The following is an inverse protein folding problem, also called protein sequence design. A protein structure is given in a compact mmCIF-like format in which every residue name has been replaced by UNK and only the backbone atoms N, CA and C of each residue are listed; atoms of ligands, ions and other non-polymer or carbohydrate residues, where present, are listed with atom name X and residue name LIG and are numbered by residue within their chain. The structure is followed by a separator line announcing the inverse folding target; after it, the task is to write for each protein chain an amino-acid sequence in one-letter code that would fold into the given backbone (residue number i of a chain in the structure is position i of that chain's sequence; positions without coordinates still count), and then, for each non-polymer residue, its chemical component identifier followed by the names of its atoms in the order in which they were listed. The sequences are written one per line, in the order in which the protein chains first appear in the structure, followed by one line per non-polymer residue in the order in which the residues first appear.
data_IF_952041417154
#
_entry.id   IF_952041417154
#
_cell.length_a   1.000
_cell.length_b   1.000
_cell.length_c   1.000
_cell.angle_alpha   90.00
_cell.angle_beta   90.00
_cell.angle_gamma   90.00
#
_symmetry.space_group_name_H-M   'P 1'
#
loop_
_entity.id
_entity.type
_entity.pdbx_description
1 polymer ?
#
# COMPACT_ATOMS: atom_id res chain seq x y z
N UNK A 1 -16.83 5.52 -16.49
CA UNK A 1 -16.90 4.56 -15.93
C UNK A 1 -15.89 3.25 -15.75
N UNK A 2 -14.87 3.06 -17.29
CA UNK A 2 -14.52 2.03 -17.47
C UNK A 2 -13.05 2.52 -17.48
N UNK A 3 -12.24 2.95 -16.74
CA UNK A 3 -11.22 3.70 -16.58
C UNK A 3 -10.32 2.56 -14.95
N UNK A 4 -11.39 2.30 -13.95
CA UNK A 4 -11.07 1.95 -12.64
C UNK A 4 -10.43 3.55 -11.78
N UNK A 5 -10.14 3.87 -11.46
CA UNK A 5 -9.65 5.17 -10.75
C UNK A 5 -9.54 4.23 -9.83
N UNK A 6 -8.31 4.91 -8.56
CA UNK A 6 -8.30 4.88 -7.73
C UNK A 6 -8.32 6.04 -6.92
N UNK A 7 -7.01 6.80 -7.49
CA UNK A 7 -6.77 7.76 -6.42
C UNK A 7 -6.80 9.27 -7.99
N UNK A 8 -6.73 10.59 -7.55
CA UNK A 8 -6.49 11.63 -8.20
C UNK A 8 -6.11 12.62 -7.62
N UNK A 9 -4.40 12.55 -8.11
CA UNK A 9 -3.60 13.27 -7.09
C UNK A 9 -3.24 14.42 -7.69
N UNK A 10 -3.62 16.32 -6.84
CA UNK A 10 -3.82 17.10 -8.02
C UNK A 10 -2.56 18.49 -7.13
N UNK A 11 -1.59 18.49 -8.02
CA UNK A 11 -0.38 19.24 -7.41
C UNK A 11 -0.77 20.45 -8.27
N UNK A 12 -0.93 21.91 -7.56
CA UNK A 12 -0.84 22.82 -7.81
C UNK A 12 0.41 23.68 -7.46
N UNK A 13 0.79 24.37 -9.07
CA UNK A 13 2.02 25.60 -9.16
C UNK A 13 1.22 26.71 -9.55
N UNK A 14 2.22 27.79 -9.48
CA UNK A 14 1.87 28.99 -9.52
C UNK A 14 1.19 29.40 -10.91
N UNK A 15 1.87 28.86 -12.02
CA UNK A 15 1.70 28.81 -13.06
C UNK A 15 1.19 27.86 -14.17
N UNK A 16 0.85 26.59 -13.64
CA UNK A 16 0.46 25.42 -14.02
C UNK A 16 0.00 24.13 -12.58
N UNK A 17 -1.53 23.56 -13.10
CA UNK A 17 -1.47 22.34 -12.46
C UNK A 17 -1.69 21.25 -13.11
N UNK A 18 -0.43 20.64 -12.07
CA UNK A 18 -0.45 18.58 -12.51
C UNK A 18 -1.29 17.82 -11.72
N UNK A 19 -2.69 17.34 -12.75
CA UNK A 19 -3.23 16.32 -12.38
C UNK A 19 -2.99 15.14 -12.99
N UNK A 20 -2.50 14.14 -11.55
CA UNK A 20 -1.88 12.77 -11.68
C UNK A 20 -3.02 12.07 -11.43
N UNK A 21 -3.16 11.11 -12.16
CA UNK A 21 -4.17 9.79 -11.98
C UNK A 21 -3.76 8.56 -11.82
N UNK A 22 -4.22 7.88 -10.50
CA UNK A 22 -3.63 6.73 -10.27
C UNK A 22 -4.72 5.47 -11.03
N UNK A 23 -4.37 4.92 -12.38
CA UNK A 23 -5.52 3.98 -13.07
C UNK A 23 -4.77 2.45 -13.22
N UNK A 24 -6.06 1.79 -13.08
CA UNK A 24 -5.31 0.19 -13.34
C UNK A 24 -5.09 -0.32 -14.90
N UNK A 25 -6.23 0.67 -15.42
CA UNK A 25 -6.23 0.73 -17.46
C UNK A 25 -5.98 1.88 -17.94
N UNK A 26 -4.29 2.34 -17.75
CA UNK A 26 -4.25 3.38 -18.99
C UNK A 26 -4.75 3.47 -20.14
N UNK A 27 -4.85 2.63 -20.96
CA UNK A 27 -5.40 2.42 -22.41
C UNK A 27 -6.71 2.85 -22.71
N UNK A 28 -7.21 2.74 -21.75
CA UNK A 28 -8.69 3.24 -21.44
C UNK A 28 -8.70 4.20 -21.20
N UNK A 29 -8.01 4.87 -20.46
CA UNK A 29 -7.76 6.83 -20.40
C UNK A 29 -7.09 7.17 -21.38
N UNK A 30 -6.42 7.01 -21.92
CA UNK A 30 -5.53 7.38 -23.13
C UNK A 30 -6.84 7.59 -24.29
N UNK A 31 -7.41 5.99 -24.57
CA UNK A 31 -8.11 6.17 -25.99
C UNK A 31 -7.64 5.95 -27.11
N UNK A 32 -8.09 6.13 -28.66
CA UNK A 32 -7.49 6.15 -29.42
C UNK A 32 -6.77 7.38 -29.67
N UNK A 33 -5.00 7.06 -30.34
CA UNK A 33 -4.26 8.40 -30.43
C UNK A 33 -4.35 9.05 -29.33
N UNK A 34 -4.59 9.16 -28.29
CA UNK A 34 -5.02 9.76 -26.97
C UNK A 34 -6.34 10.80 -27.37
N UNK A 35 -6.73 10.51 -28.16
CA UNK A 35 -7.64 11.57 -28.07
C UNK A 35 -8.96 11.91 -26.97
N UNK A 36 -8.65 11.25 -25.83
CA UNK A 36 -9.82 11.27 -24.87
C UNK A 36 -8.57 11.77 -23.60
N UNK A 37 -7.48 12.17 -23.70
CA UNK A 37 -6.91 12.96 -23.02
C UNK A 37 -6.93 14.37 -23.49
N UNK A 38 -6.71 14.43 -24.72
CA UNK A 38 -7.49 15.82 -25.19
C UNK A 38 -8.63 16.56 -24.95
N UNK A 39 -9.44 15.38 -25.08
CA UNK A 39 -11.25 15.75 -24.44
C UNK A 39 -11.24 16.66 -22.90
N UNK A 40 -10.37 15.39 -22.48
CA UNK A 40 -10.35 15.60 -20.55
C UNK A 40 -9.79 17.23 -20.71
N UNK A 41 -8.51 17.23 -21.29
CA UNK A 41 -7.71 18.49 -21.04
C UNK A 41 -8.68 19.65 -21.53
N UNK A 42 -9.33 19.67 -22.60
CA UNK A 42 -10.44 20.87 -23.00
C UNK A 42 -11.66 21.38 -21.80
N UNK A 43 -12.14 19.78 -21.48
CA UNK A 43 -13.11 20.23 -20.60
C UNK A 43 -12.77 20.68 -19.17
N UNK A 44 -11.98 20.33 -18.77
CA UNK A 44 -10.64 20.60 -17.01
C UNK A 44 -10.43 22.19 -17.19
N UNK A 45 -9.94 22.38 -18.80
CA UNK A 45 -9.58 24.14 -18.92
C UNK A 45 -10.43 25.21 -18.61
N UNK A 46 -11.75 24.13 -19.06
CA UNK A 46 -13.03 25.47 -19.01
C UNK A 46 -12.99 26.27 -16.97
N UNK A 47 -12.86 24.72 -16.63
CA UNK A 47 -13.18 25.42 -14.92
C UNK A 47 -11.68 25.90 -14.30
N UNK A 48 -10.73 25.79 -14.94
CA UNK A 48 -9.83 26.35 -14.82
C UNK A 48 -8.92 27.14 -15.52
N UNK A 49 -8.87 28.43 -14.79
CA UNK A 49 -7.68 30.01 -15.18
C UNK A 49 -6.39 29.13 -15.81
N UNK A 50 -5.94 28.25 -14.95
CA UNK A 50 -4.30 27.54 -15.35
C UNK A 50 -4.31 26.77 -16.80
N UNK A 51 -2.98 26.92 -16.50
CA UNK A 51 -2.43 25.37 -18.02
C UNK A 51 -2.50 24.31 -16.73
N UNK A 52 -3.53 23.39 -17.85
CA UNK A 52 -3.35 21.84 -17.29
C UNK A 52 -2.49 21.17 -17.19
N UNK A 53 -1.59 20.53 -16.91
CA UNK A 53 -1.19 19.00 -17.34
C UNK A 53 -2.01 17.83 -16.70
N UNK A 54 -2.22 16.42 -17.87
CA UNK A 54 -2.35 15.21 -17.40
C UNK A 54 -1.23 14.35 -17.25
N UNK A 55 -0.97 13.76 -15.84
CA UNK A 55 0.14 12.52 -16.11
C UNK A 55 -0.88 11.07 -15.83
N UNK A 56 -0.69 10.51 -15.91
CA UNK A 56 -1.08 8.95 -15.93
C UNK A 56 -0.21 8.49 -15.08
N UNK A 57 -0.28 7.65 -13.54
CA UNK A 57 0.11 6.56 -13.27
C UNK A 57 -0.41 5.38 -12.70
N UNK A 58 -0.14 4.53 -13.47
CA UNK A 58 -0.39 3.22 -13.79
C UNK A 58 -0.07 1.80 -12.32
N UNK A 59 -1.53 1.71 -11.74
CA UNK A 59 -0.97 0.97 -10.43
C UNK A 59 -0.32 -0.33 -10.64
N UNK A 60 0.50 -1.38 -10.44
CA UNK A 60 1.33 -2.50 -10.25
C UNK A 60 0.38 -3.53 -9.84
N UNK A 61 -0.44 -3.15 -8.83
CA UNK A 61 -1.15 -4.43 -8.10
C UNK A 61 -2.93 -3.91 -7.53
N UNK A 62 -3.66 -4.23 -8.50
CA UNK A 62 -5.02 -3.69 -8.53
C UNK A 62 -5.41 -4.31 -7.50
N UNK A 63 -5.37 -5.80 -7.55
CA UNK A 63 -6.12 -6.48 -6.07
C UNK A 63 -5.80 -6.18 -4.89
N UNK A 64 -4.67 -5.09 -4.81
CA UNK A 64 -4.14 -4.69 -3.41
C UNK A 64 -5.23 -3.49 -3.11
N UNK A 65 -5.59 -2.81 -4.29
CA UNK A 65 -6.00 -1.28 -3.90
C UNK A 65 -7.95 -1.76 -3.87
N UNK A 66 -7.85 -0.91 -2.38
CA UNK A 66 -9.21 -0.88 -1.99
C UNK A 66 -10.31 -0.44 -2.76
N UNK A 67 -10.29 0.65 -3.13
CA UNK A 67 -10.65 1.98 -4.41
C UNK A 67 -11.14 0.66 -5.10
N UNK A 68 -10.29 0.46 -6.18
CA UNK A 68 -10.64 -0.32 -7.35
C UNK A 68 -11.21 -1.89 -6.82
N UNK A 69 -11.40 -2.06 -5.77
CA UNK A 69 -12.02 -3.65 -5.40
C UNK A 69 -13.75 -3.28 -5.34
N UNK A 70 -13.42 -2.23 -4.12
CA UNK A 70 -14.81 -1.56 -4.37
C UNK A 70 -15.75 -1.04 -5.52
N UNK A 71 -15.16 -0.60 -6.31
CA UNK A 71 -15.71 -0.34 -7.90
C UNK A 71 -15.88 -1.98 -8.58
N UNK A 72 -15.09 -2.65 -8.57
CA UNK A 72 -15.20 -3.68 -9.21
C UNK A 72 -15.98 -4.94 -8.66
N UNK A 73 -16.39 -4.99 -7.00
CA UNK A 73 -17.68 -5.32 -6.55
C UNK A 73 -19.06 -4.88 -7.00
N UNK A 74 -18.91 -3.36 -6.90
CA UNK A 74 -19.86 -2.96 -7.70
C UNK A 74 -20.56 -2.92 -9.16
N UNK A 75 -19.87 -2.75 -9.91
CA UNK A 75 -19.95 -3.07 -11.21
C UNK A 75 -20.86 -4.74 -11.32
N UNK A 76 -20.29 -5.70 -10.46
CA UNK A 76 -21.12 -7.00 -10.28
C UNK A 76 -22.53 -7.30 -10.20
N UNK A 77 -22.23 -6.09 -8.44
CA UNK A 77 -24.11 -6.16 -8.53
C UNK A 77 -24.63 -5.62 -9.45
N UNK A 78 -24.53 -4.04 -10.00
CA UNK A 78 -25.05 -3.70 -11.58
C UNK A 78 -25.48 -4.65 -12.24
N UNK A 79 -24.60 -5.44 -12.51
CA UNK A 79 -24.70 -6.67 -13.51
C UNK A 79 -25.55 -7.84 -12.69
N UNK A 80 -26.23 -7.44 -12.38
CA UNK A 80 -27.02 -8.66 -11.17
C UNK A 80 -26.18 -10.27 -10.72
N UNK A 81 -25.06 -9.67 -10.54
CA UNK A 81 -24.23 -10.81 -9.44
C UNK A 81 -24.67 -11.08 -8.37
N UNK A 82 -24.60 -12.36 -8.04
CA UNK A 82 -24.58 -12.79 -6.75
C UNK A 82 -24.00 -12.38 -5.58
N UNK A 83 -24.32 -11.23 -4.63
CA UNK A 83 -23.82 -10.64 -3.77
C UNK A 83 -22.96 -11.53 -2.86
N UNK A 84 -23.06 -12.99 -2.70
CA UNK A 84 -21.77 -13.86 -1.81
C UNK A 84 -21.10 -14.16 -2.86
N UNK A 85 -20.97 -14.57 -3.73
CA UNK A 85 -19.89 -14.88 -4.41
C UNK A 85 -19.33 -13.71 -5.03
N UNK A 86 -19.64 -12.86 -5.25
CA UNK A 86 -19.17 -10.95 -5.51
C UNK A 86 -18.33 -11.28 -4.16
N UNK A 87 -18.85 -11.09 -3.14
CA UNK A 87 -17.61 -10.55 -1.95
C UNK A 87 -16.35 -11.66 -1.79
N UNK A 88 -17.29 -12.91 -1.81
CA UNK A 88 -16.55 -13.91 -1.34
C UNK A 88 -14.70 -14.17 -2.45
N UNK A 89 -15.67 -13.86 -3.91
CA UNK A 89 -14.22 -13.60 -5.01
C UNK A 89 -13.62 -12.63 -4.73
N UNK A 90 -13.57 -11.36 -4.20
CA UNK A 90 -13.34 -10.21 -4.16
C UNK A 90 -12.21 -10.32 -3.22
N UNK A 91 -12.67 -11.17 -1.47
CA UNK A 91 -11.70 -11.57 -0.57
C UNK A 91 -10.65 -12.56 -1.41
N UNK A 92 -11.27 -13.43 -1.71
CA UNK A 92 -10.02 -14.21 -2.38
C UNK A 92 -8.84 -14.01 -3.48
N UNK A 93 -9.24 -12.27 -3.90
CA UNK A 93 -9.21 -12.22 -5.19
C UNK A 93 -7.66 -11.09 -4.75
N UNK A 94 -7.77 -10.47 -3.31
CA UNK A 94 -6.80 -9.53 -2.47
C UNK A 94 -6.38 -10.38 -1.90
N UNK A 95 -6.43 -11.50 -1.50
CA UNK A 95 -5.70 -12.47 -0.61
C UNK A 95 -4.80 -12.69 -1.50
N UNK A 96 -5.04 -13.33 -2.38
CA UNK A 96 -3.96 -13.58 -3.93
C UNK A 96 -3.36 -12.52 -4.20
N UNK A 97 -3.52 -11.45 -4.74
CA UNK A 97 -2.97 -10.12 -4.64
C UNK A 97 -1.78 -9.99 -3.08
N UNK A 98 -1.56 -10.78 -2.28
CA UNK A 98 -0.66 -10.64 -1.25
C UNK A 98 -1.33 -9.64 -0.22
N UNK A 99 -2.49 -9.37 -0.11
CA UNK A 99 -2.62 -8.62 0.90
C UNK A 99 -2.95 -9.41 2.54
N UNK A 100 -2.43 -8.90 3.14
CA UNK A 100 -2.47 -9.74 4.73
C UNK A 100 -3.57 -9.82 5.39
N UNK A 101 -4.66 -9.32 4.90
CA UNK A 101 -6.44 -9.49 5.58
C UNK A 101 -7.11 -8.68 4.47
N UNK A 102 -8.21 -9.11 4.12
CA UNK A 102 -9.29 -8.27 3.40
C UNK A 102 -10.19 -8.43 4.29
N UNK A 103 -11.27 -6.69 4.03
CA UNK A 103 -12.44 -7.03 4.74
C UNK A 103 -13.77 -6.17 3.62
N UNK A 104 -14.73 -7.12 3.55
CA UNK A 104 -15.54 -6.42 2.56
C UNK A 104 -17.08 -6.78 3.58
N UNK A 105 -17.58 -5.20 3.13
CA UNK A 105 -18.62 -4.85 3.83
C UNK A 105 -19.70 -4.28 3.04
N UNK A 106 -21.10 -4.92 3.02
CA UNK A 106 -22.03 -4.24 1.94
C UNK A 106 -23.38 -4.33 2.67
N UNK A 107 -23.77 -2.87 2.51
CA UNK A 107 -24.80 -2.30 2.79
C UNK A 107 -26.02 -2.05 1.99
N UNK A 108 -27.49 -2.54 2.26
CA UNK A 108 -28.35 -2.23 1.25
C UNK A 108 -29.44 -3.43 1.04
N UNK A 109 -30.30 -3.27 -0.02
CA UNK A 109 -31.21 -3.78 -0.46
C UNK A 109 -30.71 -5.45 -1.11
N UNK A 110 -29.90 -5.97 -0.61
CA UNK A 110 -28.92 -7.20 -1.28
C UNK A 110 -30.11 -8.32 -1.64
N UNK A 111 -29.76 -8.63 -3.51
CA UNK A 111 -30.57 -9.82 -3.80
C UNK A 111 -31.71 -9.22 -4.27
N UNK A 112 -32.38 -7.70 -3.62
CA UNK A 112 -33.66 -7.16 -4.21
C UNK A 112 -34.49 -7.65 -3.15
N UNK A 113 -34.08 -8.26 -1.73
CA UNK A 113 -34.99 -8.11 -0.80
C UNK A 113 -35.81 -6.71 -0.17
N UNK A 114 -36.76 -6.54 0.10
CA UNK A 114 -37.89 -5.28 0.79
C UNK A 114 -36.95 -4.83 1.44
N UNK A 115 -36.02 -5.42 2.58
CA UNK A 115 -35.28 -4.83 3.82
C UNK A 115 -34.14 -4.86 3.74
N UNK A 116 -33.32 -3.85 4.25
CA UNK A 116 -32.45 -3.39 3.87
C UNK A 116 -31.34 -4.72 4.92
N UNK A 117 -30.16 -5.08 4.44
CA UNK A 117 -29.13 -6.11 5.37
C UNK A 117 -27.77 -5.32 5.61
N UNK A 118 -27.05 -5.81 6.29
CA UNK A 118 -25.68 -5.66 6.20
C UNK A 118 -25.03 -7.01 5.97
N UNK A 119 -24.06 -7.27 5.50
CA UNK A 119 -23.72 -8.40 5.20
C UNK A 119 -22.02 -8.15 4.86
N UNK A 120 -21.09 -8.95 5.99
CA UNK A 120 -19.52 -8.86 5.93
C UNK A 120 -19.35 -9.95 5.62
N UNK A 121 -17.76 -10.26 4.71
CA UNK A 121 -16.72 -11.36 4.88
C UNK A 121 -15.07 -10.70 5.00
N UNK A 122 -15.16 -11.49 5.52
CA UNK A 122 -13.72 -11.22 6.56
C UNK A 122 -12.42 -12.31 6.24
N UNK A 123 -11.99 -12.10 5.81
CA UNK A 123 -10.55 -13.08 5.85
C UNK A 123 -9.00 -12.31 5.99
N UNK A 124 -8.33 -13.08 6.80
CA UNK A 124 -6.81 -13.02 7.77
C UNK A 124 -7.25 -11.53 8.49
N UNK A 125 -5.90 -10.84 8.43
CA UNK A 125 -5.23 -9.86 9.53
C UNK A 125 -6.27 -8.16 9.51
N UNK A 126 -6.82 -7.79 10.10
CA UNK A 126 -7.27 -6.22 9.69
C UNK A 126 -7.10 -6.18 11.00
N UNK A 127 -6.48 -5.22 11.46
CA UNK A 127 -6.43 -4.46 13.36
C UNK A 127 -6.74 -3.26 12.98
N UNK A 128 -8.35 -3.17 12.75
CA UNK A 128 -8.82 -1.66 12.84
C UNK A 128 -8.56 -0.68 13.88
N UNK A 129 -7.40 -0.97 14.89
CA UNK A 129 -7.42 -0.30 16.04
C UNK A 129 -6.02 0.29 15.90
N UNK A 130 -4.89 -0.73 15.55
CA UNK A 130 -4.04 -0.11 15.19
C UNK A 130 -2.80 0.88 14.42
N UNK A 131 -2.82 1.85 14.82
CA UNK A 131 -2.59 3.15 14.03
C UNK A 131 -1.31 2.64 13.03
N UNK A 132 -0.56 2.23 13.40
CA UNK A 132 1.17 1.76 12.48
C UNK A 132 0.14 0.75 11.05
N UNK A 133 -0.89 0.13 11.61
CA UNK A 133 -1.21 -0.80 9.98
C UNK A 133 -1.37 0.17 9.15
N UNK A 134 -1.06 -0.31 7.52
CA UNK A 134 -1.33 0.04 6.24
C UNK A 134 -2.24 -0.46 6.02
N UNK A 135 -3.67 0.39 6.77
CA UNK A 135 -4.97 0.00 5.88
C UNK A 135 -5.39 0.63 4.89
N UNK A 136 -5.85 0.06 4.11
CA UNK A 136 -6.40 0.94 2.83
C UNK A 136 -8.08 0.38 2.64
N UNK A 137 -8.79 1.76 2.50
CA UNK A 137 -10.20 2.14 2.33
C UNK A 137 -10.33 2.75 1.49
N UNK A 138 -11.47 1.88 0.88
CA UNK A 138 -12.62 2.41 -0.40
C UNK A 138 -13.84 2.26 -0.11
N UNK A 139 -14.79 2.88 -0.64
CA UNK A 139 -16.21 3.19 -0.76
C UNK A 139 -16.59 3.17 -1.78
N UNK A 140 -17.70 2.70 -2.46
CA UNK A 140 -18.42 3.05 -3.65
C UNK A 140 -19.88 2.25 -3.44
N UNK A 141 -20.61 2.78 -4.24
CA UNK A 141 -22.21 2.68 -4.37
C UNK A 141 -22.40 2.00 -5.43
N UNK A 142 -23.38 1.08 -5.79
CA UNK A 142 -23.29 0.39 -6.80
C UNK A 142 -25.40 0.81 -6.95
N UNK A 143 -25.71 1.47 -8.08
CA UNK A 143 -27.19 1.57 -8.66
C UNK A 143 -27.61 0.56 -9.39
N UNK A 144 -28.56 -0.08 -8.29
CA UNK A 144 -29.23 -1.32 -8.59
C UNK A 144 -30.62 -0.68 -9.01
N UNK A 145 -31.70 -1.63 -9.65
CA UNK A 145 -32.80 -1.24 -9.81
C UNK A 145 -33.76 -0.54 -8.17
N UNK A 146 -33.40 -1.54 -7.24
CA UNK A 146 -33.76 -1.66 -5.85
C UNK A 146 -33.71 -0.45 -5.20
N UNK A 147 -32.66 0.23 -5.58
CA UNK A 147 -32.09 1.05 -4.83
C UNK A 147 -30.45 0.93 -4.88
N UNK A 148 -29.84 1.83 -3.61
CA UNK A 148 -28.22 1.95 -3.77
C UNK A 148 -27.86 1.00 -2.93
N UNK A 149 -26.65 0.29 -3.58
CA UNK A 149 -25.90 -0.84 -2.22
C UNK A 149 -24.69 0.33 -2.13
N UNK A 150 -24.19 -0.04 -0.73
CA UNK A 150 -22.75 0.14 -0.29
C UNK A 150 -21.80 -0.67 -0.36
N UNK A 151 -20.88 -0.12 -0.71
CA UNK A 151 -19.79 -1.26 -0.06
C UNK A 151 -18.45 -0.71 0.41
N UNK A 152 -18.21 -1.56 1.23
CA UNK A 152 -16.85 -1.21 1.69
C UNK A 152 -16.09 -2.02 2.13
N UNK A 153 -14.68 -1.53 1.53
CA UNK A 153 -13.59 -2.45 1.32
C UNK A 153 -12.66 -2.69 2.71
N UNK A 154 -11.87 -3.14 2.81
CA UNK A 154 -10.81 -2.80 3.83
C UNK A 154 -9.33 -3.69 3.49
N UNK A 155 -8.00 -3.10 3.21
CA UNK A 155 -7.44 -4.22 2.76
C UNK A 155 -6.03 -3.61 4.00
N UNK A 156 -5.46 -4.86 4.44
CA UNK A 156 -4.46 -4.23 5.11
C UNK A 156 -3.38 -4.86 4.46
N UNK A 157 -2.40 -3.93 3.47
CA UNK A 157 -1.17 -4.16 3.02
C UNK A 157 -0.62 -5.19 3.86
N UNK A 158 0.74 -5.82 3.44
CA UNK A 158 1.45 -6.55 4.07
C UNK A 158 2.21 -5.56 5.39
N UNK A 159 3.06 -5.72 6.01
CA UNK A 159 3.56 -4.92 7.47
C UNK A 159 5.47 -4.76 6.83
N UNK A 160 5.22 -3.82 5.45
CA UNK A 160 6.53 -3.04 4.88
C UNK A 160 6.71 -2.04 5.38
N UNK A 161 6.21 -1.56 6.60
CA UNK A 161 6.14 -0.50 7.51
C UNK A 161 7.64 -1.01 8.28
N UNK A 162 8.16 -1.65 8.15
CA UNK A 162 9.63 -1.76 8.65
C UNK A 162 11.16 -2.88 8.00
N UNK A 163 10.95 -2.64 6.33
CA UNK A 163 11.51 -2.50 5.41
C UNK A 163 11.65 -1.61 4.42
N UNK A 164 12.29 -0.17 5.06
CA UNK A 164 12.44 0.97 4.45
C UNK A 164 11.87 1.20 2.82
N UNK A 165 11.60 2.38 2.25
CA UNK A 165 11.21 2.53 1.12
C UNK A 165 11.93 2.12 0.13
N UNK A 166 12.55 0.77 -0.52
CA UNK A 166 13.05 0.62 -1.88
C UNK A 166 12.02 0.84 -2.94
N UNK A 167 12.05 2.74 -2.88
CA UNK A 167 11.72 3.10 -4.16
C UNK A 167 12.71 2.61 -5.54
N UNK A 168 12.57 1.77 -6.32
CA UNK A 168 12.92 0.68 -6.79
C UNK A 168 13.62 2.05 -8.03
N UNK A 169 12.67 3.30 -7.89
CA UNK A 169 12.89 4.06 -9.19
C UNK A 169 13.98 5.82 -8.88
N UNK A 170 14.56 5.39 -7.94
CA UNK A 170 16.31 5.91 -7.86
C UNK A 170 17.44 5.84 -8.70
N UNK A 171 17.20 5.54 -10.33
CA UNK A 171 18.25 5.26 -11.34
C UNK A 171 19.27 4.39 -10.41
N UNK A 172 20.19 3.67 -11.30
CA UNK A 172 21.37 2.78 -10.90
C UNK A 172 22.51 3.76 -11.07
N UNK A 173 23.07 4.10 -9.80
CA UNK A 173 24.10 4.79 -9.75
C UNK A 173 24.62 3.27 -9.93
N UNK A 174 25.86 3.64 -11.09
CA UNK A 174 26.82 2.31 -10.52
C UNK A 174 27.71 2.48 -9.33
N UNK A 175 27.69 1.18 -8.80
CA UNK A 175 28.49 1.79 -7.69
C UNK A 175 30.06 1.83 -7.49
N UNK A 176 30.56 2.52 -7.46
CA UNK A 176 31.95 2.88 -7.12
C UNK A 176 33.03 1.56 -6.89
N UNK A 177 33.62 1.21 -7.43
CA UNK A 177 33.81 -0.06 -6.58
C UNK A 177 35.06 0.04 -5.53
N UNK A 178 34.39 -0.14 -4.19
CA UNK A 178 35.24 0.20 -2.99
C UNK A 178 36.41 -0.70 -3.03
N UNK A 179 37.98 0.62 -3.66
CA UNK A 179 39.02 0.15 -3.01
C UNK A 179 39.27 -0.51 -2.29
N UNK A 180 39.63 -1.33 -1.92
CA UNK A 180 40.68 -2.54 -0.71
C UNK A 180 41.64 -1.47 -0.15
N UNK A 181 41.93 -1.46 0.69
CA UNK A 181 43.31 -0.49 1.73
C UNK A 181 43.60 -1.38 2.13
N UNK A 182 44.65 -2.15 1.13
CA UNK A 182 46.18 -2.56 1.50
C UNK A 182 47.16 -1.25 1.09
N UNK A 183 47.83 -1.59 2.16
CA UNK A 183 49.53 -0.99 1.97
C UNK A 183 49.60 0.38 2.86
N UNK A 184 49.47 -0.39 4.08
CA UNK A 184 50.25 0.52 5.06
C UNK A 184 51.16 -0.27 5.30
N UNK A 185 53.15 0.66 5.11
CA UNK A 185 54.06 0.17 5.34
C UNK A 185 54.37 0.14 6.99
N UNK A 186 54.79 -1.16 7.99
CA UNK A 186 54.95 -1.23 8.81
C UNK A 186 56.10 -0.70 9.29
N UNK A 187 55.77 0.66 9.92
CA UNK A 187 57.15 1.60 10.42
C UNK A 187 57.71 1.05 11.99
N UNK A 188 58.99 0.18 11.45
CA UNK A 188 59.83 -0.02 12.88
C UNK A 188 59.85 1.03 13.47
N UNK A 189 59.87 0.77 14.67
CA UNK A 189 60.36 1.46 15.75
C UNK A 189 59.87 1.13 17.21
N UNK A 190 60.69 0.27 17.53
CA UNK A 190 61.99 0.51 18.83
C UNK A 190 60.79 0.86 20.35
N UNK A 191 60.53 -0.77 20.92
CA UNK A 191 59.98 -0.28 21.93
C UNK A 191 61.00 -1.21 23.21
N UNK A 192 61.52 -1.12 23.53
CA UNK A 192 61.95 -1.86 24.94
C UNK A 192 61.72 -2.73 25.95
N UNK A 193 62.62 -3.66 26.61
CA UNK A 193 62.04 -4.78 27.26
C UNK A 193 61.22 -3.97 28.40
N UNK A 194 59.74 -4.09 28.56
CA UNK A 194 59.30 -4.58 29.81
C UNK A 194 59.39 -4.98 30.89
N UNK A 195 60.06 -5.26 32.05
CA UNK A 195 60.55 -6.35 32.78
C UNK A 195 59.18 -6.79 34.20
N UNK A 196 59.34 -8.07 33.99
CA UNK A 196 58.15 -9.06 34.91
C UNK A 196 57.94 -8.25 35.89
N UNK A 197 56.17 -8.58 35.93
CA UNK A 197 55.55 -8.23 36.87
C UNK A 197 55.26 -9.38 37.59
N UNK A 198 55.76 -9.42 38.67
CA UNK A 198 55.12 -10.60 39.97
C UNK A 198 53.23 -11.09 40.05
N UNK A 199 53.04 -12.18 41.03
CA UNK A 199 52.14 -12.97 40.66
C UNK A 199 50.53 -12.35 41.24
N UNK A 200 49.96 -12.59 40.84
CA UNK A 200 48.09 -12.59 41.76
C UNK A 200 47.99 -12.98 43.15
N UNK A 201 47.46 -12.62 43.49
CA UNK A 201 47.02 -12.38 45.09
C UNK A 201 44.69 -12.50 44.67
N UNK A 202 44.47 -13.54 45.21
CA UNK A 202 43.40 -13.91 45.20
C UNK A 202 42.26 -13.63 46.50
N UNK A 203 40.47 -13.07 46.12
CA UNK A 203 39.54 -13.20 46.60
C UNK A 203 38.41 -12.27 46.12
N UNK A 204 37.31 -12.31 45.93
CA UNK A 204 36.36 -13.04 46.57
C UNK A 204 34.90 -13.17 45.99
N UNK A 205 34.57 -14.77 45.85
CA UNK A 205 33.09 -14.45 45.13
C UNK A 205 31.91 -14.06 46.15
N UNK A 206 30.92 -13.54 45.32
CA UNK A 206 29.64 -13.32 45.87
C UNK A 206 28.62 -13.94 44.88
N UNK A 207 28.20 -14.71 45.35
CA UNK A 207 26.60 -16.02 45.12
C UNK A 207 25.41 -14.88 46.00
N UNK A 208 24.97 -14.77 44.47
CA UNK A 208 23.19 -14.36 45.05
C UNK A 208 22.41 -15.36 44.22
N UNK A 209 21.68 -16.07 44.93
CA UNK A 209 20.79 -17.29 44.80
C UNK A 209 19.78 -16.76 43.85
N UNK A 210 18.36 -17.82 43.77
CA UNK A 210 17.57 -17.26 43.19
C UNK A 210 15.93 -16.85 44.05
N UNK A 211 15.04 -16.55 43.49
CA UNK A 211 14.00 -15.97 43.67
C UNK A 211 13.02 -17.36 43.51
N UNK A 212 11.95 -18.10 44.92
CA UNK A 212 11.21 -18.85 44.73
C UNK A 212 9.81 -18.33 44.57
N UNK A 213 8.58 -19.16 43.31
CA UNK A 213 7.85 -18.97 43.22
C UNK A 213 6.43 -18.77 45.14
N UNK A 214 5.73 -18.23 44.82
CA UNK A 214 4.65 -18.19 45.96
C UNK A 214 3.31 -18.62 45.23
N UNK A 215 2.34 -19.49 45.94
CA UNK A 215 1.53 -19.88 45.11
C UNK A 215 -0.10 -18.72 45.07
#
# INVERSE_FOLDING_TARGET
KNADISEIEIVRHPQKVTIIIHTAKPGVLIGQKGANIERIGLDLQKFASKKINIKIKEIKKVETNSQIVAQSVCRQLEGRGSFRRTMKMAVTSAMKGGAQGCKVRMSGRLGGADMSRTEEYKEGRVPLHTLRADIDYGFYEAQTTYGKIGVKVWICKSDNAMMGDKKEDAGLMPGRPRREHSDRPERAGDRGPRGPRGPAGPGAGFNRGPREARS
#
